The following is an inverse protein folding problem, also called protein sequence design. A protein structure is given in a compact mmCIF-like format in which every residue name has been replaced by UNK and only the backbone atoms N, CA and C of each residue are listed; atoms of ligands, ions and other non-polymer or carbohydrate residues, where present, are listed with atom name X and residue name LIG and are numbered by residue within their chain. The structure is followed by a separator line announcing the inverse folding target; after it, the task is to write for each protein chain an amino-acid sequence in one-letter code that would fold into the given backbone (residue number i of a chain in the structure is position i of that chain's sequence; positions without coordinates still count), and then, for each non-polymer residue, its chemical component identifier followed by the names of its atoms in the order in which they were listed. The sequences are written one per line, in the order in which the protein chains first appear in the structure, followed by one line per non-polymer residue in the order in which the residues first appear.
data_IF_384711640982
#
_entry.id   IF_384711640982
#
_cell.length_a   1.000
_cell.length_b   1.000
_cell.length_c   1.000
_cell.angle_alpha   90.00
_cell.angle_beta   90.00
_cell.angle_gamma   90.00
#
_symmetry.space_group_name_H-M   'P 1'
#
loop_
_entity.id
_entity.type
_entity.pdbx_description
1 polymer ?
#
# COMPACT_ATOMS: atom_id res chain seq x y z
N UNK A 1 52.38 -11.31 28.51
CA UNK A 1 51.66 -12.61 28.13
C UNK A 1 49.86 -12.08 27.93
N UNK A 2 49.95 -11.90 26.19
CA UNK A 2 48.23 -11.08 26.47
C UNK A 2 47.52 -11.97 26.23
N UNK A 3 46.34 -12.36 26.75
CA UNK A 3 44.78 -12.94 26.57
C UNK A 3 44.15 -12.04 25.67
N UNK A 4 44.03 -12.35 24.51
CA UNK A 4 42.79 -11.39 24.07
C UNK A 4 41.45 -12.88 24.87
N UNK A 5 40.89 -11.75 25.07
CA UNK A 5 40.01 -12.44 25.67
C UNK A 5 38.45 -11.43 24.63
N UNK A 6 38.41 -12.12 23.17
CA UNK A 6 36.90 -12.02 22.37
C UNK A 6 36.11 -12.53 23.17
N UNK A 7 35.21 -11.94 23.52
CA UNK A 7 33.88 -12.35 24.01
C UNK A 7 33.11 -12.52 22.85
N UNK A 8 32.75 -14.01 22.01
CA UNK A 8 32.15 -14.14 21.56
C UNK A 8 30.43 -13.41 21.77
N UNK A 9 30.39 -11.89 20.65
CA UNK A 9 28.25 -11.69 20.55
C UNK A 9 27.94 -12.92 20.39
N UNK A 10 26.71 -12.38 20.86
CA UNK A 10 25.40 -13.25 20.86
C UNK A 10 25.43 -13.78 18.82
N UNK A 11 25.65 -15.35 18.49
CA UNK A 11 25.00 -15.11 17.36
C UNK A 11 23.56 -15.64 17.37
N UNK A 12 22.79 -14.51 17.36
CA UNK A 12 21.64 -14.44 16.96
C UNK A 12 21.34 -13.98 15.03
N UNK A 13 20.60 -13.93 14.23
CA UNK A 13 20.93 -14.28 12.99
C UNK A 13 21.04 -12.37 12.64
N UNK A 14 22.70 -12.01 12.51
CA UNK A 14 22.68 -11.21 12.14
C UNK A 14 23.04 -9.85 10.47
N UNK A 15 22.73 -11.44 9.71
CA UNK A 15 22.67 -10.51 8.17
C UNK A 15 21.21 -11.00 7.50
N UNK A 16 20.88 -10.13 6.04
CA UNK A 16 20.09 -9.87 5.41
C UNK A 16 19.94 -11.24 4.72
N UNK A 17 21.34 -11.76 4.57
CA UNK A 17 21.51 -12.92 4.00
C UNK A 17 20.94 -14.06 4.61
N UNK A 18 20.35 -14.23 5.86
CA UNK A 18 19.80 -15.03 6.37
C UNK A 18 18.49 -15.45 5.96
N UNK A 19 17.70 -13.94 5.38
CA UNK A 19 16.60 -14.14 4.80
C UNK A 19 16.19 -14.67 3.66
N UNK A 20 17.54 -15.06 2.44
CA UNK A 20 17.04 -15.77 1.55
C UNK A 20 16.53 -17.04 0.76
N UNK A 21 16.55 -17.99 2.08
CA UNK A 21 15.81 -18.84 2.37
C UNK A 21 13.97 -18.56 2.31
N UNK A 22 13.97 -17.68 3.60
CA UNK A 22 12.72 -17.61 3.70
C UNK A 22 11.88 -16.62 2.96
N UNK A 23 12.74 -15.58 2.40
CA UNK A 23 12.30 -14.83 1.24
C UNK A 23 11.13 -15.50 0.08
N UNK A 24 12.54 -16.44 -0.26
CA UNK A 24 12.17 -16.93 -1.68
C UNK A 24 11.06 -18.21 -1.64
N UNK A 25 11.47 -18.49 -0.33
CA UNK A 25 9.83 -19.10 0.05
C UNK A 25 8.45 -18.24 0.39
N UNK A 26 8.74 -17.49 0.48
CA UNK A 26 7.60 -16.13 0.74
C UNK A 26 7.27 -16.27 -0.56
N UNK A 27 8.07 -16.01 -1.78
CA UNK A 27 7.77 -15.66 -3.17
C UNK A 27 7.27 -16.25 -3.55
N UNK A 28 7.55 -17.91 -3.79
CA UNK A 28 6.82 -18.74 -4.50
C UNK A 28 5.39 -18.91 -4.04
N UNK A 29 5.21 -18.71 -2.41
CA UNK A 29 3.80 -18.67 -1.93
C UNK A 29 2.98 -18.12 -2.72
N UNK A 30 3.69 -16.09 -2.54
CA UNK A 30 2.69 -15.22 -3.19
C UNK A 30 2.33 -15.57 -4.60
N UNK A 31 3.18 -15.46 -5.50
CA UNK A 31 3.21 -15.57 -6.85
C UNK A 31 2.58 -17.14 -6.93
N UNK A 32 2.04 -18.09 -6.55
CA UNK A 32 1.17 -19.27 -6.63
C UNK A 32 -0.41 -18.85 -6.78
N UNK A 33 -0.52 -17.78 -5.92
CA UNK A 33 -1.58 -16.85 -5.27
C UNK A 33 -1.84 -16.13 -6.27
N UNK A 34 -1.23 -15.40 -7.11
CA UNK A 34 -1.09 -14.29 -7.81
C UNK A 34 -0.94 -14.35 -9.38
N UNK A 35 -1.83 -15.32 -9.81
CA UNK A 35 -1.73 -16.13 -11.38
C UNK A 35 -1.91 -14.47 -12.31
N UNK A 36 -0.79 -14.89 -13.07
CA UNK A 36 -1.10 -13.81 -14.20
C UNK A 36 -0.75 -12.11 -14.11
N UNK A 37 -0.12 -12.25 -12.65
CA UNK A 37 0.15 -10.62 -11.82
C UNK A 37 1.14 -10.12 -11.57
N UNK A 38 2.03 -11.22 -10.75
CA UNK A 38 3.20 -11.10 -10.85
C UNK A 38 4.39 -11.97 -10.50
N UNK A 39 5.55 -12.58 -10.79
CA UNK A 39 6.30 -13.94 -10.75
C UNK A 39 7.10 -14.22 -9.35
N UNK A 40 7.76 -14.93 -9.12
CA UNK A 40 8.08 -15.59 -8.52
C UNK A 40 9.38 -14.44 -7.67
N UNK A 41 10.19 -14.13 -9.19
CA UNK A 41 11.11 -13.92 -9.27
C UNK A 41 11.18 -12.01 -8.42
N UNK A 42 9.89 -11.70 -9.57
CA UNK A 42 9.34 -10.23 -8.90
C UNK A 42 9.29 -9.75 -7.67
N UNK A 43 8.38 -10.99 -7.34
CA UNK A 43 8.17 -10.90 -5.61
C UNK A 43 9.30 -10.62 -4.66
N UNK A 44 10.29 -12.22 -5.05
CA UNK A 44 11.16 -11.88 -4.56
C UNK A 44 11.96 -10.25 -3.97
N UNK A 45 12.70 -9.78 -5.60
CA UNK A 45 12.96 -8.38 -5.47
C UNK A 45 12.37 -7.25 -4.47
N UNK A 46 10.71 -7.51 -5.00
CA UNK A 46 9.57 -6.71 -4.21
C UNK A 46 9.64 -6.85 -2.70
N UNK A 47 10.36 -7.87 -1.94
CA UNK A 47 10.49 -8.07 -0.78
C UNK A 47 11.90 -7.59 -0.18
N UNK A 48 13.05 -8.04 -0.98
CA UNK A 48 14.15 -7.44 -0.68
C UNK A 48 14.41 -6.36 -0.84
N UNK A 49 13.70 -4.96 -1.60
CA UNK A 49 13.70 -4.21 -2.33
C UNK A 49 13.26 -3.05 -0.90
N UNK A 50 11.95 -3.85 -0.11
CA UNK A 50 11.22 -3.34 1.02
C UNK A 50 12.14 -3.62 2.10
N UNK A 51 12.78 -4.23 2.59
CA UNK A 51 13.68 -4.56 3.65
C UNK A 51 14.65 -3.69 3.68
N UNK A 52 15.05 -3.80 2.30
CA UNK A 52 16.46 -2.50 2.53
C UNK A 52 16.28 -1.30 2.48
N UNK A 53 15.06 -0.77 1.90
CA UNK A 53 14.55 0.27 2.33
C UNK A 53 14.12 1.06 3.62
N UNK A 54 14.04 -0.47 4.65
CA UNK A 54 12.88 0.04 5.54
C UNK A 54 13.69 -0.49 6.87
N UNK A 55 14.83 -0.41 7.63
CA UNK A 55 15.52 -0.95 8.30
C UNK A 55 15.17 -1.53 9.55
N UNK A 56 13.93 -1.02 10.06
CA UNK A 56 13.33 -1.55 11.00
C UNK A 56 12.11 -3.26 10.84
N UNK A 57 11.83 -2.59 9.31
CA UNK A 57 11.28 -4.44 8.73
C UNK A 57 11.87 -5.27 8.78
N UNK A 58 13.40 -4.84 8.38
CA UNK A 58 14.32 -5.77 8.14
C UNK A 58 14.42 -6.60 9.67
N UNK A 59 15.05 -5.59 10.45
CA UNK A 59 15.10 -5.79 11.70
C UNK A 59 14.04 -7.34 12.19
N UNK A 60 12.99 -6.30 12.19
CA UNK A 60 11.64 -7.87 12.87
C UNK A 60 11.41 -8.73 11.88
N UNK A 61 11.93 -8.78 10.94
CA UNK A 61 12.35 -10.49 9.86
C UNK A 61 13.12 -10.85 10.68
N UNK A 62 14.76 -11.03 10.99
CA UNK A 62 15.69 -11.19 11.71
C UNK A 62 15.43 -11.72 12.97
N UNK A 63 14.72 -11.15 13.79
CA UNK A 63 14.74 -10.88 15.11
C UNK A 63 13.14 -11.80 15.29
N UNK A 64 12.70 -12.25 14.37
CA UNK A 64 11.50 -13.03 14.41
C UNK A 64 11.83 -14.28 15.22
N UNK A 65 10.86 -14.54 16.35
CA UNK A 65 11.16 -15.24 17.76
C UNK A 65 10.93 -16.77 17.36
N UNK A 66 10.12 -16.95 16.01
CA UNK A 66 9.43 -18.71 15.79
C UNK A 66 9.51 -18.32 14.36
N UNK A 67 9.95 -19.35 13.64
CA UNK A 67 9.69 -19.21 11.76
C UNK A 67 9.01 -19.15 11.01
N UNK A 68 7.45 -19.47 11.83
CA UNK A 68 6.48 -19.07 11.44
C UNK A 68 6.00 -17.83 11.46
N UNK A 69 6.56 -17.13 12.73
CA UNK A 69 6.27 -15.40 12.38
C UNK A 69 6.55 -14.70 11.12
N UNK A 70 8.33 -15.55 10.72
CA UNK A 70 9.17 -14.85 9.81
C UNK A 70 8.16 -15.47 8.49
N UNK A 71 8.23 -16.29 8.51
CA UNK A 71 7.12 -16.73 7.56
C UNK A 71 6.06 -15.50 6.90
N UNK A 72 4.85 -15.55 7.59
CA UNK A 72 4.04 -14.88 7.99
C UNK A 72 3.84 -13.26 7.57
N UNK A 73 4.82 -12.65 8.08
CA UNK A 73 5.64 -11.46 8.21
C UNK A 73 6.18 -11.46 6.45
N UNK A 74 6.56 -11.75 5.92
CA UNK A 74 7.70 -11.91 4.67
C UNK A 74 6.29 -12.07 3.66
N UNK A 75 5.63 -13.36 3.63
CA UNK A 75 4.43 -13.45 2.63
C UNK A 75 3.37 -11.98 2.58
N UNK A 76 3.07 -11.79 4.06
CA UNK A 76 2.30 -10.40 3.86
C UNK A 76 2.89 -9.36 3.46
N UNK A 77 3.96 -8.88 3.31
CA UNK A 77 4.81 -8.29 2.63
C UNK A 77 5.13 -8.65 0.82
N UNK A 78 4.91 -9.57 0.68
CA UNK A 78 4.61 -9.83 -0.66
C UNK A 78 3.39 -9.86 -1.42
N UNK A 79 2.40 -9.84 -0.53
CA UNK A 79 0.64 -10.17 -1.13
C UNK A 79 0.81 -8.56 -1.26
N UNK A 80 1.20 -7.75 -0.39
CA UNK A 80 1.15 -6.07 -0.44
C UNK A 80 1.94 -5.59 -1.52
N UNK A 81 2.81 -6.05 -1.99
CA UNK A 81 3.39 -6.03 -3.62
C UNK A 81 2.83 -6.17 -4.69
N UNK A 82 2.18 -7.40 -4.21
CA UNK A 82 1.41 -8.41 -5.62
C UNK A 82 0.06 -7.53 -6.01
N UNK A 83 -0.38 -7.04 -4.76
CA UNK A 83 -1.82 -6.08 -4.57
C UNK A 83 -1.21 -5.11 -5.28
N UNK A 84 -0.21 -4.34 -5.34
CA UNK A 84 -0.28 -2.92 -5.93
C UNK A 84 0.59 -3.52 -6.88
N UNK A 85 1.27 -3.88 -7.83
CA UNK A 85 1.63 -4.84 -9.02
C UNK A 85 0.02 -5.10 -10.03
N UNK A 86 -1.40 -5.81 -9.24
CA UNK A 86 -2.34 -5.91 -9.93
C UNK A 86 -2.70 -4.14 -9.85
N UNK A 87 -3.04 -3.43 -9.07
CA UNK A 87 -3.94 -2.07 -9.22
C UNK A 87 -3.09 -1.86 -10.40
N UNK A 88 -1.83 -1.22 -10.51
CA UNK A 88 -0.48 -0.79 -11.67
C UNK A 88 -1.20 -1.82 -12.88
N UNK A 89 -1.07 -2.79 -13.70
CA UNK A 89 -1.50 -3.37 -14.44
C UNK A 89 -2.86 -2.93 -14.82
N UNK A 90 -4.05 -3.25 -13.81
CA UNK A 90 -5.36 -2.95 -14.06
C UNK A 90 -5.61 -1.39 -14.25
N UNK A 91 -4.72 -0.30 -14.25
CA UNK A 91 -5.24 0.54 -15.11
C UNK A 91 -4.17 0.48 -16.22
N UNK A 92 -3.22 0.33 -16.46
CA UNK A 92 -2.15 0.11 -17.52
C UNK A 92 -3.11 -0.71 -18.54
N UNK A 93 -4.11 -1.45 -18.29
CA UNK A 93 -4.77 -1.96 -19.15
C UNK A 93 -6.51 -1.27 -19.46
N UNK A 94 -6.19 -0.61 -18.56
CA UNK A 94 -7.76 0.50 -19.32
C UNK A 94 -8.88 -0.44 -18.04
N UNK A 95 -8.66 -1.55 -17.54
CA UNK A 95 -9.75 -1.72 -16.41
C UNK A 95 -9.85 -1.29 -15.65
N UNK A 96 -9.09 -0.33 -14.83
CA UNK A 96 -9.61 0.95 -14.13
C UNK A 96 -9.11 2.17 -14.74
N UNK A 97 -10.05 2.87 -14.42
CA UNK A 97 -9.81 4.60 -15.02
C UNK A 97 -9.13 5.10 -13.89
N UNK A 98 -8.96 5.11 -12.97
CA UNK A 98 -7.77 5.88 -11.90
C UNK A 98 -7.26 5.30 -11.14
N UNK A 99 -6.29 5.92 -11.19
CA UNK A 99 -5.12 5.05 -10.30
C UNK A 99 -4.99 5.98 -8.89
N UNK A 100 -4.43 5.83 -7.69
CA UNK A 100 -4.44 6.36 -6.88
C UNK A 100 -3.87 7.89 -6.45
N UNK A 101 -2.41 7.89 -7.75
CA UNK A 101 -2.34 9.23 -7.98
C UNK A 101 -2.95 10.17 -8.88
N UNK A 102 -3.59 9.30 -9.73
CA UNK A 102 -4.40 10.82 -10.12
C UNK A 102 -5.66 10.99 -8.98
N UNK A 103 -6.18 10.36 -8.01
CA UNK A 103 -7.03 10.90 -7.46
C UNK A 103 -6.46 11.72 -6.16
N UNK A 104 -5.20 11.55 -5.74
CA UNK A 104 -4.26 12.24 -5.24
C UNK A 104 -4.06 13.71 -5.43
N UNK A 105 -3.80 13.79 -7.21
CA UNK A 105 -3.57 14.77 -7.90
C UNK A 105 -5.88 15.61 -8.10
N UNK A 106 -5.78 14.95 -8.28
CA UNK A 106 -7.78 15.39 -8.19
C UNK A 106 -7.75 16.38 -6.88
N UNK A 107 -7.51 15.70 -6.02
CA UNK A 107 -7.81 16.05 -4.24
C UNK A 107 -7.02 17.48 -4.23
N UNK A 108 -5.54 17.01 -4.84
CA UNK A 108 -4.45 18.57 -4.19
C UNK A 108 -4.94 19.65 -5.92
N UNK A 109 -5.63 19.16 -6.36
CA UNK A 109 -6.59 20.56 -7.36
C UNK A 109 -7.66 21.32 -6.74
N UNK A 110 -7.78 20.76 -5.28
CA UNK A 110 -9.18 21.09 -4.66
C UNK A 110 -10.42 20.38 -5.34
N UNK A 111 -10.00 18.96 -5.71
CA UNK A 111 -11.82 18.66 -6.52
C UNK A 111 -12.62 18.48 -5.61
N UNK A 112 -12.80 18.32 -4.09
CA UNK A 112 -13.62 18.58 -3.61
C UNK A 112 -14.23 19.68 -3.19
N UNK A 113 -13.39 20.44 -3.51
CA UNK A 113 -14.10 21.74 -2.75
C UNK A 113 -15.51 22.04 -3.94
N UNK A 114 -16.60 22.77 -3.36
CA UNK A 114 -18.18 23.13 -3.58
C UNK A 114 -17.42 24.24 -5.24
N UNK A 115 -17.15 24.73 -6.02
CA UNK A 115 -16.76 25.02 -7.08
C UNK A 115 -16.19 24.63 -7.82
N UNK A 116 -15.64 23.41 -7.60
CA UNK A 116 -15.44 21.84 -8.60
C UNK A 116 -16.50 21.04 -9.10
N UNK A 117 -17.26 21.45 -7.55
CA UNK A 117 -18.42 20.40 -8.25
C UNK A 117 -19.28 19.84 -9.60
N UNK A 118 -19.53 21.56 -10.51
CA UNK A 118 -20.42 21.62 -10.95
C UNK A 118 -19.49 21.95 -12.47
N UNK A 119 -18.18 21.33 -11.80
CA UNK A 119 -17.45 22.00 -13.31
C UNK A 119 -17.44 20.59 -14.21
N UNK A 120 -17.21 21.05 -15.52
CA UNK A 120 -17.50 20.25 -17.02
C UNK A 120 -16.61 18.68 -16.76
N UNK A 121 -15.50 18.53 -16.04
CA UNK A 121 -14.41 17.00 -15.80
C UNK A 121 -15.44 16.14 -15.36
N UNK A 122 -15.49 15.35 -16.27
CA UNK A 122 -16.21 14.11 -15.27
C UNK A 122 -15.36 13.22 -14.31
N UNK A 123 -14.19 13.74 -14.43
CA UNK A 123 -14.30 13.27 -12.75
C UNK A 123 -14.01 13.58 -11.52
N UNK A 124 -14.11 15.15 -11.29
CA UNK A 124 -14.80 15.97 -10.44
C UNK A 124 -15.98 15.19 -9.46
N UNK A 125 -16.87 15.17 -11.29
CA UNK A 125 -18.46 14.42 -10.49
C UNK A 125 -18.14 12.59 -10.09
N UNK A 126 -17.35 11.82 -10.80
CA UNK A 126 -17.11 10.79 -10.52
C UNK A 126 -16.43 11.14 -9.16
N UNK A 127 -15.28 11.99 -8.48
CA UNK A 127 -14.75 12.27 -7.24
C UNK A 127 -15.80 12.49 -6.14
N UNK A 128 -16.58 13.42 -6.46
CA UNK A 128 -17.62 13.76 -5.41
C UNK A 128 -18.93 12.67 -5.10
N UNK A 129 -19.47 11.80 -6.19
CA UNK A 129 -20.17 10.66 -5.92
C UNK A 129 -19.53 9.72 -5.15
N UNK A 130 -18.19 9.51 -5.31
CA UNK A 130 -17.46 8.61 -4.81
C UNK A 130 -17.30 8.62 -3.47
N UNK A 131 -16.24 10.07 -2.85
CA UNK A 131 -16.74 10.80 -2.03
C UNK A 131 -17.87 10.51 -0.97
N UNK A 132 -19.08 10.82 -1.25
CA UNK A 132 -20.27 10.47 -0.80
C UNK A 132 -20.53 9.12 -0.46
N UNK A 133 -20.44 7.94 -1.25
CA UNK A 133 -20.39 6.74 -0.89
C UNK A 133 -19.56 6.48 -0.04
N UNK A 134 -18.62 6.84 0.05
CA UNK A 134 -16.76 6.58 0.94
C UNK A 134 -17.14 7.25 2.52
N UNK A 135 -17.82 8.02 2.77
CA UNK A 135 -18.80 9.09 3.81
C UNK A 135 -19.46 7.96 4.56
N UNK A 136 -20.51 7.80 3.65
CA UNK A 136 -21.47 6.81 4.10
C UNK A 136 -20.95 5.69 4.79
N UNK A 137 -20.09 5.01 4.50
CA UNK A 137 -19.30 3.61 4.41
C UNK A 137 -18.18 3.87 5.72
N UNK A 138 -17.38 4.65 5.69
CA UNK A 138 -16.36 4.97 6.82
C UNK A 138 -16.45 6.62 6.78
N UNK A 139 -16.65 7.15 7.86
CA UNK A 139 -16.62 8.29 8.11
C UNK A 139 -15.49 9.01 8.79
N UNK A 140 -14.48 7.92 8.83
CA UNK A 140 -13.17 8.32 9.60
C UNK A 140 -12.52 8.38 8.46
N UNK A 141 -11.90 7.81 7.20
CA UNK A 141 -11.75 7.98 6.30
C UNK A 141 -11.81 9.29 5.40
N UNK A 142 -13.39 9.26 5.12
CA UNK A 142 -13.68 11.10 4.17
C UNK A 142 -13.21 12.08 5.39
N UNK A 143 -13.45 12.14 6.71
CA UNK A 143 -12.72 13.02 7.25
C UNK A 143 -11.40 13.12 7.56
N UNK A 144 -10.39 12.27 7.35
CA UNK A 144 -9.35 12.32 7.39
C UNK A 144 -8.90 13.03 5.64
N UNK A 145 -9.59 12.80 4.47
CA UNK A 145 -9.41 13.30 3.29
C UNK A 145 -10.10 14.49 3.25
N UNK A 146 -10.92 15.19 3.79
CA UNK A 146 -11.38 16.15 4.06
C UNK A 146 -10.75 17.44 5.24
N UNK A 147 -10.02 17.00 6.79
CA UNK A 147 -9.49 17.44 6.91
C UNK A 147 -8.14 17.80 6.13
N UNK A 148 -7.29 16.85 5.53
CA UNK A 148 -6.06 17.47 4.89
C UNK A 148 -6.45 17.93 3.55
N UNK A 149 -7.27 18.02 2.62
CA UNK A 149 -7.34 18.32 1.47
C UNK A 149 -8.47 19.27 1.01
N UNK A 150 -9.50 19.52 1.67
CA UNK A 150 -10.66 20.51 2.03
C UNK A 150 -10.27 21.99 2.82
N UNK A 151 -9.44 21.48 4.33
CA UNK A 151 -9.41 22.09 5.45
C UNK A 151 -7.79 22.02 5.05
N UNK A 152 -7.07 21.75 4.52
CA UNK A 152 -5.58 22.37 4.93
C UNK A 152 -5.75 21.98 5.98
N UNK A 153 -5.53 21.15 6.82
CA UNK A 153 -4.94 20.88 8.09
C UNK A 153 -4.37 19.78 8.37
N UNK A 154 -3.15 19.38 8.94
CA UNK A 154 -2.28 18.51 9.29
C UNK A 154 -2.48 17.04 9.83
N UNK A 155 -2.21 16.11 9.53
CA UNK A 155 -2.93 15.23 10.57
C UNK A 155 -1.89 14.76 11.55
N UNK A 156 -2.50 15.07 12.75
CA UNK A 156 -1.49 15.17 14.02
C UNK A 156 -1.07 13.61 14.76
N UNK A 157 -1.85 12.46 14.13
CA UNK A 157 -1.59 11.26 15.14
C UNK A 157 -1.12 10.33 13.72
N UNK A 158 -0.80 9.60 14.21
CA UNK A 158 -0.56 8.07 13.20
C UNK A 158 -1.89 7.33 12.44
N UNK A 159 -2.37 7.51 13.71
CA UNK A 159 -4.11 6.63 13.55
C UNK A 159 -4.52 7.88 12.07
N UNK A 160 -4.52 8.88 12.58
CA UNK A 160 -4.84 9.99 11.49
C UNK A 160 -4.42 10.27 10.36
N UNK A 161 -2.91 9.84 9.61
CA UNK A 161 -1.71 9.20 8.54
C UNK A 161 -2.45 8.02 8.30
N UNK A 162 -2.46 7.04 8.63
CA UNK A 162 -3.37 5.51 8.41
C UNK A 162 -4.93 5.87 7.93
N UNK A 163 -5.32 6.49 8.75
CA UNK A 163 -6.82 7.03 7.67
C UNK A 163 -6.82 7.47 6.66
N UNK A 164 -6.21 8.50 6.99
CA UNK A 164 -5.58 9.27 5.10
C UNK A 164 -5.32 8.62 4.26
N UNK A 165 -4.09 7.74 4.21
CA UNK A 165 -3.23 6.64 4.03
C UNK A 165 -4.43 6.04 2.98
N UNK A 166 -5.46 5.27 3.56
CA UNK A 166 -6.47 4.15 3.47
C UNK A 166 -6.98 4.44 3.12
N UNK A 167 -8.21 5.54 3.57
CA UNK A 167 -9.31 6.84 2.88
C UNK A 167 -9.08 6.95 1.43
N UNK A 168 -7.49 7.38 1.01
CA UNK A 168 -7.66 7.65 -0.75
C UNK A 168 -7.38 6.26 -1.57
N UNK A 169 -6.54 5.18 -0.95
CA UNK A 169 -7.31 3.96 -1.61
C UNK A 169 -8.42 3.96 -1.66
N UNK A 170 -9.55 3.95 -0.66
CA UNK A 170 -10.61 3.46 -0.78
C UNK A 170 -11.62 4.74 -1.55
N UNK A 171 -10.95 5.48 -1.63
CA UNK A 171 -11.86 6.72 -2.40
C UNK A 171 -11.66 6.23 -4.30
N UNK A 172 -10.39 5.46 -4.33
CA UNK A 172 -9.42 5.37 -5.63
C UNK A 172 -10.61 4.09 -5.95
N UNK A 173 -10.87 3.19 -5.23
CA UNK A 173 -11.53 2.01 -5.34
C UNK A 173 -13.04 2.07 -5.78
N UNK A 174 -13.89 3.25 -5.08
CA UNK A 174 -15.15 3.54 -5.36
C UNK A 174 -15.37 4.78 -6.50
N UNK A 175 -14.28 5.26 -7.06
CA UNK A 175 -14.17 5.85 -7.95
C UNK A 175 -14.59 5.11 -9.25
N UNK A 176 -13.46 4.00 -9.43
CA UNK A 176 -13.34 2.85 -10.66
C UNK A 176 -14.98 1.85 -10.13
N UNK A 177 -15.12 1.72 -8.83
CA UNK A 177 -16.85 1.36 -8.77
C UNK A 177 -17.79 1.88 -9.27
N UNK A 178 -18.04 3.77 -9.27
CA UNK A 178 -19.24 4.08 -10.15
C UNK A 178 -18.55 4.10 -11.36
N UNK A 179 -17.42 4.20 -11.60
CA UNK A 179 -17.57 3.97 -13.37
C UNK A 179 -17.50 2.77 -14.00
N UNK A 180 -17.37 1.81 -13.77
CA UNK A 180 -17.74 0.57 -13.86
C UNK A 180 -19.52 0.52 -14.45
N UNK A 181 -20.03 0.66 -13.50
CA UNK A 181 -21.76 0.64 -13.35
C UNK A 181 -21.95 1.65 -14.37
N UNK A 182 -21.38 2.77 -14.70
CA UNK A 182 -21.82 3.67 -15.43
C UNK A 182 -21.39 3.26 -16.97
N UNK A 183 -20.84 2.66 -17.10
CA UNK A 183 -20.63 1.54 -18.52
C UNK A 183 -21.52 0.69 -19.37
N UNK A 184 -22.26 -0.03 -17.85
CA UNK A 184 -23.45 -0.80 -18.47
C UNK A 184 -24.63 -0.20 -18.53
N UNK A 185 -24.83 1.48 -17.82
CA UNK A 185 -26.22 1.68 -18.04
C UNK A 185 -26.76 2.41 -19.10
#
# INVERSE_FOLDING_TARGET
MTSNDEGAGPEGPSSLRDLVKPIKKAAKIVASQWPGVIDADDVEQEIWLYLVESPGSAHKALEAIEPKAQARFLTRIGHQRASKARAAYAYFRGAYKYSVKDVKDLLASGGLSADNQDRVKVEYTDLHEAFRKLKDRNESYSNAIAKRYLLSESMGSSREQDALKNGVIALTDEMNRSNRNNRYS
#
